data_IF_697836201981
#
_entry.id   IF_697836201981
#
_cell.length_a   1.000
_cell.length_b   1.000
_cell.length_c   1.000
_cell.angle_alpha   90.00
_cell.angle_beta   90.00
_cell.angle_gamma   90.00
#
_symmetry.space_group_name_H-M   'P 1'
#
loop_
_entity.id
_entity.type
_entity.pdbx_description
1 polymer ?
#
# COMPACT_ATOMS: atom_id res chain seq x y z
N UNK A 1 -28.65 -33.22 2.71
CA UNK A 1 -28.57 -33.23 1.17
C UNK A 1 -29.51 -32.74 0.51
N UNK A 2 -30.87 -32.00 1.71
CA UNK A 2 -31.43 -30.30 1.07
C UNK A 2 -31.09 -29.62 0.81
N UNK A 3 -30.10 -29.33 1.19
CA UNK A 3 -28.57 -28.16 0.87
C UNK A 3 -28.21 -28.32 -0.32
N UNK A 4 -27.51 -28.73 -0.95
CA UNK A 4 -27.40 -29.21 -2.33
C UNK A 4 -28.05 -29.78 -3.13
N UNK A 5 -29.13 -29.96 -3.14
CA UNK A 5 -30.24 -30.22 -4.03
C UNK A 5 -30.66 -28.22 -4.43
N UNK A 6 -31.15 -27.85 -3.21
CA UNK A 6 -31.79 -26.77 -3.13
C UNK A 6 -30.98 -26.16 -3.72
N UNK A 7 -29.40 -25.46 -3.66
CA UNK A 7 -28.72 -24.69 -3.86
C UNK A 7 -28.32 -25.07 -5.54
N UNK A 8 -28.31 -26.07 -5.66
CA UNK A 8 -28.51 -26.63 -7.69
C UNK A 8 -29.50 -26.06 -8.25
N UNK A 9 -30.78 -26.41 -7.64
CA UNK A 9 -32.30 -25.67 -8.04
C UNK A 9 -32.10 -23.81 -8.22
N UNK A 10 -31.98 -23.37 -7.11
CA UNK A 10 -31.69 -22.22 -6.91
C UNK A 10 -30.66 -21.69 -7.81
N UNK A 11 -29.23 -21.76 -8.68
CA UNK A 11 -28.54 -21.65 -9.19
C UNK A 11 -28.63 -21.85 -10.56
N UNK A 12 -29.85 -23.01 -11.14
CA UNK A 12 -29.68 -23.29 -12.69
C UNK A 12 -30.48 -22.21 -12.88
N UNK A 13 -31.80 -22.01 -12.25
CA UNK A 13 -33.00 -20.25 -12.74
C UNK A 13 -31.93 -19.27 -12.82
N UNK A 14 -30.58 -19.01 -12.58
CA UNK A 14 -29.71 -17.78 -12.56
C UNK A 14 -29.03 -18.28 -13.23
N UNK A 15 -28.42 -19.02 -14.14
CA UNK A 15 -26.94 -19.43 -15.02
C UNK A 15 -27.43 -19.35 -16.26
N UNK A 16 -26.61 -18.61 -16.80
CA UNK A 16 -26.47 -18.23 -18.12
C UNK A 16 -25.78 -19.84 -18.99
N UNK A 17 -25.14 -20.35 -18.46
CA UNK A 17 -24.62 -21.51 -18.90
C UNK A 17 -25.26 -22.99 -18.14
N UNK A 18 -25.15 -24.28 -18.71
CA UNK A 18 -25.23 -25.47 -17.64
C UNK A 18 -23.83 -25.55 -16.48
N UNK A 19 -23.15 -24.53 -16.49
CA UNK A 19 -22.00 -24.60 -15.78
C UNK A 19 -22.28 -23.84 -14.61
N UNK A 20 -22.00 -24.74 -13.43
CA UNK A 20 -22.49 -23.44 -11.94
C UNK A 20 -21.79 -24.09 -11.20
N UNK A 21 -21.39 -22.85 -10.81
CA UNK A 21 -20.50 -22.79 -9.58
C UNK A 21 -21.48 -22.80 -7.81
N UNK A 22 -20.70 -23.47 -7.22
CA UNK A 22 -21.53 -23.90 -5.84
C UNK A 22 -20.06 -23.69 -4.76
N UNK A 23 -19.98 -22.56 -3.74
CA UNK A 23 -18.91 -21.90 -3.25
C UNK A 23 -19.22 -23.60 -1.94
N UNK A 24 -18.08 -24.19 -1.68
CA UNK A 24 -17.88 -24.71 -0.36
C UNK A 24 -17.13 -24.61 0.49
N UNK A 25 -17.86 -23.56 1.25
CA UNK A 25 -16.60 -23.00 2.47
C UNK A 25 -17.58 -21.54 2.43
N UNK A 26 -16.79 -20.87 3.50
CA UNK A 26 -17.19 -19.34 4.45
C UNK A 26 -16.42 -19.11 5.36
N UNK A 27 -16.41 -17.85 5.84
CA UNK A 27 -15.32 -17.39 6.45
C UNK A 27 -15.00 -18.29 7.73
N UNK A 28 -13.40 -18.72 7.59
CA UNK A 28 -12.79 -19.09 8.77
C UNK A 28 -13.47 -21.03 9.47
N UNK A 29 -14.21 -21.58 7.90
CA UNK A 29 -14.44 -22.57 7.80
C UNK A 29 -13.76 -23.82 8.07
N UNK A 30 -13.03 -24.49 8.19
CA UNK A 30 -12.04 -25.85 8.08
C UNK A 30 -12.65 -26.13 6.66
N UNK A 31 -11.68 -26.77 5.70
CA UNK A 31 -12.20 -27.75 5.04
C UNK A 31 -13.30 -28.75 5.39
N UNK A 32 -14.34 -29.08 4.19
CA UNK A 32 -15.07 -30.37 4.66
C UNK A 32 -14.24 -31.46 4.60
N UNK A 33 -14.51 -32.59 5.60
CA UNK A 33 -13.72 -34.06 5.44
C UNK A 33 -14.46 -34.52 4.64
N UNK A 34 -16.19 -34.88 4.44
CA UNK A 34 -16.66 -35.62 3.75
C UNK A 34 -17.00 -34.75 2.11
N UNK A 35 -16.36 -33.69 1.54
CA UNK A 35 -16.91 -33.54 0.31
C UNK A 35 -16.82 -34.46 -1.03
N UNK A 36 -15.95 -35.21 -0.90
CA UNK A 36 -15.48 -36.61 -1.71
C UNK A 36 -17.12 -36.89 -1.53
N UNK A 37 -17.36 -37.90 -0.50
CA UNK A 37 -18.55 -38.48 -0.07
C UNK A 37 -19.65 -37.84 -0.41
N UNK A 38 -20.11 -37.11 -0.39
CA UNK A 38 -21.09 -35.83 -0.30
C UNK A 38 -21.38 -35.87 -2.09
N UNK A 39 -19.93 -35.66 -2.65
CA UNK A 39 -19.97 -35.71 -4.30
C UNK A 39 -20.39 -37.09 -4.99
N UNK A 40 -19.79 -38.27 -4.39
CA UNK A 40 -20.27 -39.63 -4.84
C UNK A 40 -21.91 -39.70 -4.32
N UNK A 41 -22.41 -39.86 -3.38
CA UNK A 41 -23.43 -40.54 -2.86
C UNK A 41 -24.36 -39.19 -4.33
N UNK A 42 -24.22 -37.81 -4.14
CA UNK A 42 -25.02 -37.33 -4.96
C UNK A 42 -25.11 -37.34 -6.06
N UNK A 43 -24.13 -37.76 -7.10
CA UNK A 43 -23.80 -38.41 -8.36
C UNK A 43 -24.64 -39.70 -8.34
N UNK A 44 -24.42 -40.93 -7.20
CA UNK A 44 -25.13 -42.23 -7.88
C UNK A 44 -26.25 -42.05 -7.47
N UNK A 45 -26.84 -41.11 -6.59
CA UNK A 45 -28.57 -40.63 -6.61
C UNK A 45 -29.03 -39.70 -7.58
N UNK A 46 -28.51 -39.01 -8.21
CA UNK A 46 -28.99 -37.67 -8.86
C UNK A 46 -28.50 -38.34 -10.81
N UNK A 47 -29.06 -38.52 -11.59
CA UNK A 47 -28.62 -38.52 -13.01
C UNK A 47 -29.21 -37.39 -13.79
N UNK A 48 -29.37 -36.33 -13.02
CA UNK A 48 -30.09 -34.55 -14.12
C UNK A 48 -29.06 -34.22 -14.27
N UNK A 49 -28.04 -33.86 -13.29
CA UNK A 49 -27.31 -33.00 -12.78
C UNK A 49 -25.97 -33.71 -12.94
N UNK A 50 -24.57 -33.41 -12.65
CA UNK A 50 -23.20 -33.88 -12.88
C UNK A 50 -22.39 -33.22 -11.38
N UNK A 51 -22.03 -33.50 -10.59
CA UNK A 51 -21.39 -31.90 -9.40
C UNK A 51 -19.73 -32.85 -9.54
N UNK A 52 -19.22 -32.18 -10.03
CA UNK A 52 -17.43 -32.39 -9.22
C UNK A 52 -17.09 -30.73 -8.31
N UNK A 53 -15.97 -31.54 -7.87
CA UNK A 53 -15.14 -30.96 -6.95
C UNK A 53 -14.28 -30.12 -8.32
N UNK A 54 -14.23 -28.90 -8.62
CA UNK A 54 -13.02 -28.40 -9.42
C UNK A 54 -12.59 -27.06 -8.83
N UNK A 55 -11.79 -26.44 -9.27
CA UNK A 55 -10.77 -25.20 -8.75
C UNK A 55 -11.69 -24.02 -10.21
N UNK A 56 -11.03 -23.01 -9.47
CA UNK A 56 -11.72 -21.52 -10.31
C UNK A 56 -11.05 -21.16 -11.58
N UNK A 57 -9.83 -21.84 -12.23
CA UNK A 57 -9.49 -22.15 -13.46
C UNK A 57 -10.37 -23.53 -14.17
N UNK A 58 -10.69 -24.34 -13.53
CA UNK A 58 -11.56 -25.42 -14.36
C UNK A 58 -12.65 -24.98 -14.62
N UNK A 59 -13.66 -24.31 -13.83
CA UNK A 59 -14.92 -23.66 -14.17
C UNK A 59 -14.66 -22.35 -14.84
N UNK A 60 -13.70 -21.55 -15.02
CA UNK A 60 -13.51 -21.04 -16.13
C UNK A 60 -13.44 -21.32 -17.07
N UNK A 61 -12.82 -22.44 -17.52
CA UNK A 61 -12.72 -22.95 -18.89
C UNK A 61 -13.74 -23.41 -19.11
N UNK A 62 -14.82 -24.21 -18.10
CA UNK A 62 -15.59 -24.50 -18.38
C UNK A 62 -17.05 -23.33 -19.38
N UNK A 63 -16.76 -22.19 -18.77
CA UNK A 63 -17.46 -20.89 -19.39
C UNK A 63 -16.94 -20.57 -20.67
N UNK A 64 -15.78 -20.69 -20.77
CA UNK A 64 -15.39 -20.66 -22.21
C UNK A 64 -15.56 -21.40 -23.21
N UNK A 65 -15.71 -22.95 -23.00
CA UNK A 65 -16.27 -23.90 -23.45
C UNK A 65 -17.69 -23.57 -24.32
N UNK A 66 -18.07 -23.36 -23.43
CA UNK A 66 -20.08 -22.97 -23.37
C UNK A 66 -20.02 -21.76 -24.64
N UNK A 67 -19.08 -21.04 -25.22
CA UNK A 67 -19.00 -20.33 -26.43
C UNK A 67 -20.49 -19.26 -26.14
N UNK A 68 -21.09 -18.98 -24.80
CA UNK A 68 -22.22 -18.17 -24.36
C UNK A 68 -21.45 -17.06 -24.38
N UNK A 69 -22.08 -15.69 -25.11
CA UNK A 69 -21.62 -14.78 -24.49
C UNK A 69 -22.41 -14.30 -23.53
N UNK A 70 -21.63 -13.81 -22.46
CA UNK A 70 -22.06 -12.67 -21.62
C UNK A 70 -22.87 -10.92 -21.49
N UNK A 71 -23.50 -11.32 -20.58
CA UNK A 71 -24.03 -9.48 -20.75
C UNK A 71 -22.63 -8.68 -20.06
N UNK A 72 -22.84 -7.27 -21.18
CA UNK A 72 -21.76 -6.85 -20.26
C UNK A 72 -22.00 -5.45 -19.37
N UNK A 73 -21.39 -5.63 -18.27
CA UNK A 73 -21.82 -4.92 -17.01
C UNK A 73 -20.40 -3.46 -16.86
N UNK A 74 -21.06 -2.31 -17.77
CA UNK A 74 -20.59 -0.97 -17.12
C UNK A 74 -20.55 -0.70 -16.03
N UNK A 75 -19.25 0.01 -15.86
CA UNK A 75 -18.64 0.64 -14.52
C UNK A 75 -19.09 0.05 -13.14
N UNK A 76 -19.66 -1.21 -13.04
CA UNK A 76 -20.08 -1.65 -11.73
C UNK A 76 -19.09 -1.76 -10.17
N UNK A 77 -17.89 -2.09 -11.19
CA UNK A 77 -16.51 -2.15 -9.88
C UNK A 77 -16.65 -1.04 -9.15
N UNK A 78 -17.22 0.19 -9.39
CA UNK A 78 -17.25 1.36 -8.21
C UNK A 78 -18.14 1.57 -8.02
N UNK A 79 -19.21 1.24 -8.52
CA UNK A 79 -21.15 1.38 -8.08
C UNK A 79 -20.91 0.04 -7.24
N UNK A 80 -20.40 -0.77 -6.55
CA UNK A 80 -21.20 -1.12 -4.81
C UNK A 80 -21.45 -0.13 -4.07
N UNK A 81 -22.75 -0.14 -3.69
CA UNK A 81 -23.54 0.62 -3.66
C UNK A 81 -22.61 1.69 -2.18
N UNK A 82 -22.34 2.85 -2.38
CA UNK A 82 -21.14 3.87 -1.28
C UNK A 82 -22.03 4.23 -0.44
N UNK A 83 -23.51 3.23 0.09
CA UNK A 83 -24.32 3.11 1.25
C UNK A 83 -23.32 1.61 2.09
N UNK A 84 -22.83 0.60 1.51
CA UNK A 84 -22.35 -0.56 1.89
C UNK A 84 -21.01 0.29 2.36
N UNK A 85 -21.23 -0.03 3.93
CA UNK A 85 -20.38 -0.29 4.69
C UNK A 85 -19.07 1.74 4.69
N UNK A 86 -20.09 2.86 4.29
CA UNK A 86 -19.29 4.08 4.65
C UNK A 86 -18.35 4.04 5.59
N UNK A 87 -18.69 3.65 7.13
CA UNK A 87 -17.94 3.59 7.93
C UNK A 87 -16.63 3.06 8.29
N UNK A 88 -16.49 2.54 7.16
CA UNK A 88 -14.76 1.89 6.66
C UNK A 88 -14.00 2.71 6.80
N UNK A 89 -14.65 3.85 5.69
CA UNK A 89 -13.73 4.86 5.27
C UNK A 89 -12.91 5.96 6.52
N UNK A 90 -13.79 6.18 7.55
CA UNK A 90 -13.76 6.85 8.35
C UNK A 90 -13.25 6.38 9.63
N UNK A 91 -13.10 5.24 10.14
CA UNK A 91 -13.16 4.11 11.49
C UNK A 91 -11.66 4.17 11.16
N UNK A 92 -11.35 4.45 12.34
CA UNK A 92 -9.76 4.42 12.97
C UNK A 92 -8.84 5.15 12.04
N UNK A 93 -8.97 6.82 11.96
CA UNK A 93 -8.14 7.42 10.95
C UNK A 93 -6.42 7.63 11.64
N UNK A 94 -6.24 7.03 12.55
CA UNK A 94 -4.90 7.20 12.34
C UNK A 94 -3.96 5.89 11.91
N UNK A 95 -4.84 4.68 11.50
CA UNK A 95 -4.34 3.80 11.24
C UNK A 95 -4.27 4.27 9.76
N UNK A 96 -4.94 4.90 8.70
CA UNK A 96 -5.22 5.12 7.46
C UNK A 96 -3.70 5.84 7.15
N UNK A 97 -3.83 7.10 7.90
CA UNK A 97 -2.65 8.33 8.12
C UNK A 97 -1.50 7.82 7.89
N UNK A 98 -1.14 6.53 9.26
CA UNK A 98 0.09 5.36 8.99
C UNK A 98 0.36 5.06 7.89
N UNK A 99 -0.56 4.01 7.48
CA UNK A 99 -0.88 3.17 6.05
C UNK A 99 -0.34 3.66 5.08
N UNK A 100 -0.61 5.57 4.70
CA UNK A 100 -0.59 6.29 3.78
C UNK A 100 0.91 6.91 4.13
N UNK A 101 1.47 7.23 5.21
CA UNK A 101 2.63 7.34 5.26
C UNK A 101 3.60 6.33 5.12
N UNK A 102 3.55 5.37 5.45
CA UNK A 102 4.02 4.26 5.16
C UNK A 102 4.44 4.06 3.38
N UNK A 103 3.41 4.11 3.10
CA UNK A 103 3.26 4.24 1.18
C UNK A 103 4.48 5.13 1.03
N UNK A 104 4.17 6.37 1.12
CA UNK A 104 4.86 7.44 0.74
C UNK A 104 6.32 7.13 0.89
N UNK A 105 6.52 6.88 2.63
CA UNK A 105 8.29 6.52 2.91
C UNK A 105 8.78 5.40 1.98
N UNK A 106 8.26 4.16 2.07
CA UNK A 106 8.38 2.84 0.89
C UNK A 106 8.40 3.60 -0.43
N UNK A 107 8.31 4.27 -0.89
CA UNK A 107 8.34 4.79 -2.26
C UNK A 107 10.13 5.82 -2.08
N UNK A 108 9.89 6.70 -0.90
CA UNK A 108 11.08 7.25 -0.94
C UNK A 108 12.31 6.43 -0.85
N UNK A 109 11.95 5.29 0.04
CA UNK A 109 13.54 4.45 0.10
C UNK A 109 13.49 3.52 -1.11
N UNK A 110 12.48 3.01 -1.96
CA UNK A 110 12.96 2.60 -3.12
C UNK A 110 13.70 3.14 -4.13
N UNK A 111 13.28 4.59 -4.05
CA UNK A 111 13.68 5.62 -5.00
C UNK A 111 14.57 5.90 -4.64
N UNK A 112 15.60 6.45 -3.35
CA UNK A 112 16.52 6.71 -2.81
C UNK A 112 17.82 5.53 -3.16
N UNK A 113 16.93 4.19 -2.91
CA UNK A 113 18.17 2.89 -3.08
C UNK A 113 18.65 2.63 -4.54
N UNK A 114 17.98 2.99 -5.41
CA UNK A 114 17.58 2.64 -6.55
C UNK A 114 18.58 3.69 -7.25
N UNK A 115 18.49 4.79 -7.07
CA UNK A 115 19.78 5.93 -7.66
C UNK A 115 21.25 5.95 -6.56
N UNK A 116 21.11 5.15 -5.47
CA UNK A 116 22.76 4.81 -5.02
C UNK A 116 22.69 3.97 -5.23
N UNK A 117 21.91 2.77 -5.85
CA UNK A 117 22.46 1.87 -6.32
C UNK A 117 23.38 1.84 -8.15
N UNK A 118 22.45 2.73 -8.88
CA UNK A 118 22.71 3.05 -9.91
C UNK A 118 23.43 3.91 -9.94
N UNK A 119 24.01 5.01 -8.97
CA UNK A 119 25.20 6.19 -9.51
C UNK A 119 26.30 5.56 -8.53
N UNK A 120 26.22 4.80 -7.50
CA UNK A 120 27.46 4.27 -6.17
C UNK A 120 27.70 2.99 -6.40
N UNK A 121 26.96 2.26 -7.18
CA UNK A 121 27.45 1.08 -7.24
C UNK A 121 26.90 0.46 -5.90
N UNK A 122 25.81 0.85 -5.08
CA UNK A 122 25.32 0.72 -3.06
C UNK A 122 24.70 -0.60 -3.48
N UNK A 123 24.57 -1.94 -2.82
CA UNK A 123 23.71 -3.10 -2.96
C UNK A 123 22.55 -2.28 -1.97
N UNK A 124 21.03 -2.77 -3.77
CA UNK A 124 20.11 -2.57 -3.66
C UNK A 124 19.29 -3.49 -2.18
N UNK A 125 18.40 -3.12 -1.08
CA UNK A 125 18.65 -3.78 -0.04
C UNK A 125 17.10 -4.61 -0.33
N UNK A 126 17.27 -5.02 -1.31
CA UNK A 126 15.92 -5.88 -1.73
C UNK A 126 15.24 -6.38 -0.62
N UNK A 127 15.67 -7.48 0.06
CA UNK A 127 15.39 -8.48 1.06
C UNK A 127 14.62 -7.39 2.47
N UNK A 128 14.92 -6.59 2.44
CA UNK A 128 14.53 -6.15 3.70
C UNK A 128 13.80 -4.84 2.78
N UNK A 129 13.46 -4.11 2.42
CA UNK A 129 12.41 -3.57 1.34
C UNK A 129 11.39 -4.32 0.90
N UNK A 130 11.47 -5.20 0.46
CA UNK A 130 10.43 -6.74 0.60
C UNK A 130 9.90 -7.18 1.81
N UNK A 131 10.27 -7.29 2.79
CA UNK A 131 10.14 -7.37 4.31
C UNK A 131 9.36 -6.11 4.88
N UNK A 132 9.62 -5.47 4.49
CA UNK A 132 8.47 -4.28 4.74
C UNK A 132 7.30 -3.90 3.82
N UNK A 133 7.51 -4.02 2.39
CA UNK A 133 6.21 -3.74 1.84
C UNK A 133 5.37 -5.16 2.20
N UNK A 134 5.76 -6.13 2.63
CA UNK A 134 5.08 -7.42 2.78
C UNK A 134 4.21 -6.92 4.40
N UNK A 135 4.75 -6.39 5.41
CA UNK A 135 4.50 -6.34 6.56
C UNK A 135 3.09 -5.02 6.16
N UNK A 136 3.20 -4.39 5.36
CA UNK A 136 2.78 -3.22 5.24
C UNK A 136 1.20 -3.76 4.52
N UNK A 137 1.41 -4.53 3.71
CA UNK A 137 0.67 -5.24 2.69
C UNK A 137 -0.54 -6.45 3.87
N UNK A 138 -0.09 -7.34 4.46
CA UNK A 138 -0.88 -7.81 5.25
C UNK A 138 -1.35 -7.20 6.70
N UNK A 139 -1.26 -5.91 6.78
CA UNK A 139 -2.09 -4.59 7.71
C UNK A 139 -2.83 -4.20 6.84
N UNK A 140 -2.71 -3.92 5.49
CA UNK A 140 -3.94 -3.39 4.45
C UNK A 140 -4.69 -4.20 3.77
N UNK A 141 -4.67 -5.78 4.45
CA UNK A 141 -5.79 -6.58 4.11
C UNK A 141 -7.62 -5.82 4.38
N UNK A 142 -8.39 -6.36 3.63
CA UNK A 142 -10.16 -5.47 3.98
C UNK A 142 -10.20 -5.48 5.20
N UNK A 143 -10.52 -6.44 5.95
CA UNK A 143 -10.81 -5.68 7.79
C UNK A 143 -9.31 -4.97 8.66
N UNK A 144 -8.19 -5.43 7.97
CA UNK A 144 -7.28 -4.41 8.32
C UNK A 144 -7.55 -2.97 8.35
N UNK A 145 -7.29 -2.66 6.82
CA UNK A 145 -7.18 -1.34 6.55
C UNK A 145 -8.51 -0.21 7.02
N UNK A 146 -9.68 -1.41 6.86
CA UNK A 146 -10.99 -1.08 7.26
C UNK A 146 -11.09 -0.54 8.89
N UNK A 147 -10.42 -1.22 9.38
CA UNK A 147 -10.16 -1.13 10.82
C UNK A 147 -11.92 -1.75 11.52
N UNK A 148 -12.04 -2.44 11.19
CA UNK A 148 -13.48 -3.32 11.36
C UNK A 148 -13.12 -4.63 12.35
N UNK A 149 -11.73 -4.30 12.92
CA UNK A 149 -11.25 -5.58 14.01
C UNK A 149 -10.82 -5.13 15.21
N UNK A 150 -11.21 -5.57 15.82
CA UNK A 150 -10.91 -5.47 17.71
C UNK A 150 -9.85 -5.24 17.88
N UNK A 151 -9.74 -4.27 19.36
CA UNK A 151 -8.76 -3.28 19.74
C UNK A 151 -7.21 -4.13 19.74
N UNK A 152 -7.30 -5.38 20.39
CA UNK A 152 -6.09 -6.37 20.08
C UNK A 152 -5.42 -6.51 18.86
N UNK A 153 -6.63 -6.48 17.35
CA UNK A 153 -5.89 -7.11 16.53
C UNK A 153 -5.43 -5.27 16.00
N UNK A 154 -6.05 -3.78 16.71
CA UNK A 154 -5.29 -2.87 16.32
C UNK A 154 -4.13 -2.58 16.51
N UNK A 155 -4.27 -2.66 17.84
CA UNK A 155 -3.04 -2.63 18.70
C UNK A 155 -1.24 -3.52 17.90
N UNK A 156 -2.03 -5.02 17.79
CA UNK A 156 -0.96 -5.23 16.68
C UNK A 156 -0.63 -4.76 15.66
N UNK A 157 -1.27 -4.58 14.41
CA UNK A 157 -1.21 -3.63 13.55
C UNK A 157 -0.26 -2.56 13.37
N UNK A 158 -0.78 -1.67 14.48
CA UNK A 158 -0.24 -0.59 14.39
C UNK A 158 1.36 -0.81 14.99
N UNK A 159 1.64 -1.48 15.66
CA UNK A 159 2.95 -1.63 16.11
C UNK A 159 3.45 -2.42 15.14
N UNK A 160 2.99 -3.65 14.30
CA UNK A 160 3.85 -4.01 12.85
C UNK A 160 3.70 -2.78 12.07
N UNK A 161 3.21 -1.59 12.06
CA UNK A 161 3.02 -0.37 10.88
C UNK A 161 4.30 0.43 11.67
N UNK A 162 4.47 0.35 13.21
CA UNK A 162 5.55 1.18 14.13
C UNK A 162 6.98 0.47 13.58
N UNK A 163 6.68 -0.72 13.00
CA UNK A 163 8.59 -1.65 13.58
C UNK A 163 8.63 -1.48 11.46
N UNK A 164 7.73 -1.34 10.91
CA UNK A 164 8.02 -1.05 9.68
C UNK A 164 8.64 0.35 9.01
N UNK A 165 8.01 1.39 9.77
CA UNK A 165 8.26 2.91 9.93
C UNK A 165 10.10 3.01 10.34
N UNK A 166 10.38 2.38 11.33
CA UNK A 166 11.50 2.29 11.83
C UNK A 166 12.72 1.71 10.73
N UNK A 167 12.07 0.35 10.18
CA UNK A 167 12.83 0.10 9.27
C UNK A 167 12.85 0.28 8.06
N UNK A 168 12.21 1.22 7.35
CA UNK A 168 11.92 1.93 6.41
C UNK A 168 13.03 3.01 6.37
N UNK A 169 12.89 4.26 7.46
CA UNK A 169 13.58 5.21 7.63
C UNK A 169 15.27 4.93 7.82
N UNK A 170 15.38 3.84 8.28
CA UNK A 170 16.69 3.65 8.75
C UNK A 170 17.38 3.24 7.03
N UNK A 171 16.54 2.42 6.17
CA UNK A 171 16.74 2.14 4.84
C UNK A 171 16.82 3.41 3.87
N UNK A 172 16.02 4.05 4.25
CA UNK A 172 16.13 5.55 3.66
C UNK A 172 17.22 6.49 4.13
N UNK A 173 17.50 6.15 5.61
CA UNK A 173 18.36 7.55 5.40
C UNK A 173 19.81 6.64 5.17
N UNK A 174 20.13 5.31 5.14
CA UNK A 174 21.46 5.09 4.05
C UNK A 174 21.36 5.02 3.11
N UNK A 175 20.02 5.23 2.02
CA UNK A 175 20.10 5.19 0.91
C UNK A 175 20.40 6.67 0.46
N UNK A 176 19.72 7.66 1.11
CA UNK A 176 19.83 9.18 0.87
C UNK A 176 20.94 9.67 0.75
N UNK A 177 21.64 8.64 2.36
CA UNK A 177 23.04 9.43 2.38
C UNK A 177 24.54 9.03 1.34
N UNK A 178 24.13 8.08 0.79
CA UNK A 178 25.16 7.70 -0.37
C UNK A 178 24.50 8.06 -1.67
N UNK A 179 23.63 8.34 -1.92
CA UNK A 179 22.93 8.99 -2.92
C UNK A 179 23.67 10.99 -2.63
N UNK A 180 23.77 11.28 -1.68
CA UNK A 180 24.05 12.55 -1.68
C UNK A 180 25.69 13.08 -2.28
N UNK A 181 26.54 11.51 -2.11
CA UNK A 181 27.83 11.81 -2.04
C UNK A 181 27.91 11.79 -3.55
N UNK A 182 27.14 12.19 -4.47
CA UNK A 182 27.38 12.29 -5.97
C UNK A 182 27.51 13.80 -6.53
N UNK A 183 26.63 14.36 -5.28
CA UNK A 183 26.21 15.97 -5.42
C UNK A 183 27.87 16.74 -5.33
N UNK A 184 28.20 17.24 -6.16
CA UNK A 184 29.16 17.69 -5.94
C UNK A 184 29.32 19.65 -5.10
N UNK A 185 29.88 19.56 -3.92
CA UNK A 185 29.51 20.70 -2.91
C UNK A 185 30.46 21.43 -2.74
N UNK A 186 31.77 21.13 -4.05
CA UNK A 186 33.73 21.92 -3.32
C UNK A 186 33.18 23.39 -3.54
N UNK A 187 32.56 24.02 -4.43
CA UNK A 187 32.40 25.16 -4.84
C UNK A 187 31.98 26.21 -3.50
N UNK A 188 31.25 25.12 -2.39
CA UNK A 188 30.99 26.18 -1.50
C UNK A 188 32.18 26.28 -0.47
N UNK A 189 32.28 27.36 0.55
CA UNK A 189 33.21 27.99 0.70
C UNK A 189 32.79 26.80 2.57
N UNK A 190 34.18 26.52 3.17
CA UNK A 190 34.35 25.96 4.17
C UNK A 190 33.09 26.17 5.65
N UNK A 191 33.16 27.66 5.47
CA UNK A 191 31.92 28.48 6.37
C UNK A 191 30.68 28.37 6.18
N UNK A 192 30.39 27.58 4.79
CA UNK A 192 28.88 27.58 4.87
C UNK A 192 28.42 26.28 4.80
N UNK A 193 27.05 26.05 4.96
CA UNK A 193 26.70 24.78 5.16
C UNK A 193 25.61 24.40 3.91
N UNK A 194 25.59 23.48 2.90
CA UNK A 194 25.46 22.95 1.88
C UNK A 194 23.49 22.68 2.14
N UNK A 195 22.93 23.32 1.92
CA UNK A 195 21.20 22.88 1.50
C UNK A 195 21.12 22.10 0.63
N UNK A 196 20.76 20.89 0.66
CA UNK A 196 20.01 19.93 -0.04
C UNK A 196 18.38 19.71 -0.39
N UNK A 197 18.02 19.95 -0.87
CA UNK A 197 16.15 19.80 -1.01
C UNK A 197 16.04 19.03 -2.13
N UNK A 198 15.02 18.19 -2.55
CA UNK A 198 15.19 17.33 -3.25
C UNK A 198 13.22 17.20 -3.81
N UNK A 199 13.12 17.40 -4.41
CA UNK A 199 11.61 16.87 -5.29
C UNK A 199 11.90 15.53 -5.56
N UNK A 200 10.99 14.72 -4.50
CA UNK A 200 10.49 13.28 -4.75
C UNK A 200 9.47 12.93 -6.39
N UNK A 201 8.82 14.16 -6.76
CA UNK A 201 7.47 14.22 -7.95
C UNK A 201 8.15 14.30 -9.06
N UNK A 202 7.32 13.56 -9.77
CA UNK A 202 7.22 13.31 -11.20
C UNK A 202 7.06 15.04 -11.80
N UNK A 203 6.74 16.04 -11.33
CA UNK A 203 6.14 17.34 -12.03
C UNK A 203 7.11 18.33 -10.60
N UNK A 204 6.98 19.47 -11.57
CA UNK A 204 7.64 20.57 -10.43
C UNK A 204 6.94 21.20 -9.47
N UNK A 205 7.28 21.64 -8.51
CA UNK A 205 6.88 21.84 -7.53
C UNK A 205 7.61 23.20 -6.92
N UNK A 206 6.98 24.00 -6.35
CA UNK A 206 7.27 25.05 -5.52
C UNK A 206 6.12 25.48 -4.02
N UNK A 207 7.72 24.97 -3.16
CA UNK A 207 6.91 24.76 -1.93
C UNK A 207 7.35 25.54 -0.76
N UNK A 208 6.82 25.63 0.55
CA UNK A 208 7.92 26.48 1.71
C UNK A 208 8.62 25.29 2.80
N UNK A 209 9.99 24.92 2.90
CA UNK A 209 10.54 24.67 3.43
C UNK A 209 10.38 24.92 4.65
N UNK A 210 11.28 23.84 4.98
CA UNK A 210 11.71 24.10 6.88
C UNK A 210 12.98 23.90 7.30
N UNK A 211 13.77 24.72 7.91
CA UNK A 211 15.19 24.08 8.43
C UNK A 211 15.55 24.40 9.89
N UNK A 212 16.06 23.52 10.50
CA UNK A 212 16.06 23.54 12.00
C UNK A 212 18.02 24.18 12.55
N UNK A 213 17.72 25.58 12.40
CA UNK A 213 19.29 25.97 12.74
C UNK A 213 19.73 25.29 14.65
N UNK A 214 20.96 25.22 14.95
CA UNK A 214 21.51 25.47 16.30
C UNK A 214 21.39 26.81 16.51
N UNK A 215 20.92 26.71 17.61
CA UNK A 215 21.07 27.86 18.59
C UNK A 215 22.24 28.76 18.67
N UNK A 216 23.62 28.17 18.22
CA UNK A 216 24.78 29.01 18.09
C UNK A 216 24.95 30.13 16.61
N UNK A 217 23.73 29.52 15.91
CA UNK A 217 23.44 30.49 14.52
C UNK A 217 22.70 31.67 14.95
N UNK A 218 23.46 32.92 14.84
CA UNK A 218 22.66 33.89 15.19
C UNK A 218 22.43 34.69 13.92
N UNK A 219 23.08 34.79 12.80
CA UNK A 219 22.66 35.92 11.42
C UNK A 219 23.33 34.52 10.35
N UNK A 220 22.70 34.55 9.55
CA UNK A 220 22.84 33.54 8.18
C UNK A 220 21.79 34.27 6.63
N UNK A 221 22.43 33.77 5.70
CA UNK A 221 21.87 34.09 4.40
C UNK A 221 21.51 32.73 3.80
N UNK A 222 20.31 32.53 3.06
CA UNK A 222 20.17 31.37 2.48
C UNK A 222 20.68 31.80 0.94
N UNK A 223 21.83 31.07 0.05
CA UNK A 223 21.77 31.52 -1.27
C UNK A 223 21.93 30.01 -2.30
N UNK A 224 21.20 30.18 -3.47
CA UNK A 224 20.90 29.60 -4.50
C UNK A 224 22.03 29.48 -5.12
N UNK A 225 21.97 28.21 -5.94
CA UNK A 225 23.10 27.54 -6.79
C UNK A 225 23.75 28.81 -7.66
N UNK A 226 23.23 30.11 -7.92
CA UNK A 226 23.52 30.55 -8.76
C UNK A 226 23.96 32.36 -7.86
N UNK A 227 24.43 31.90 -6.11
CA UNK A 227 24.75 32.91 -5.42
C UNK A 227 24.28 33.79 -4.94
N UNK A 228 22.63 33.94 -5.30
CA UNK A 228 21.27 35.07 -4.95
C UNK A 228 20.77 34.36 -3.86
N UNK A 229 20.97 35.42 -2.89
CA UNK A 229 19.88 35.25 -1.79
C UNK A 229 18.55 34.73 -2.11
N UNK A 230 17.97 34.14 -0.85
CA UNK A 230 16.44 33.40 -0.69
C UNK A 230 16.07 34.14 0.35
N UNK A 231 14.77 34.98 0.51
CA UNK A 231 13.46 35.07 1.48
C UNK A 231 13.85 34.17 2.59
N UNK A 232 14.19 33.83 3.86
CA UNK A 232 13.21 33.51 5.20
C UNK A 232 13.13 34.07 6.13
N UNK A 233 12.23 33.28 6.39
CA UNK A 233 11.64 34.09 7.85
C UNK A 233 11.68 33.14 8.91
N UNK A 234 11.83 33.55 10.53
CA UNK A 234 11.73 32.58 11.78
C UNK A 234 10.35 32.53 11.72
N UNK A 235 10.01 31.18 11.86
CA UNK A 235 8.92 30.45 12.84
C UNK A 235 8.59 30.47 13.88
N UNK A 236 7.68 31.14 14.60
CA UNK A 236 7.48 31.35 15.60
C UNK A 236 6.27 30.19 16.43
N UNK A 237 7.15 29.18 16.51
CA UNK A 237 6.27 27.90 16.59
C UNK A 237 6.33 27.17 18.16
N UNK A 238 7.65 27.53 18.18
CA UNK A 238 8.73 27.40 19.57
C UNK A 238 9.64 27.93 20.31
N UNK A 239 9.76 28.95 21.74
CA UNK A 239 10.82 29.57 21.68
C UNK A 239 12.18 28.84 21.83
N UNK A 240 11.93 27.65 22.26
CA UNK A 240 13.37 26.81 21.93
C UNK A 240 13.90 26.59 20.81
N UNK A 241 13.14 26.22 19.64
CA UNK A 241 13.27 25.89 18.32
C UNK A 241 13.35 27.19 17.51
N UNK A 242 15.25 27.02 17.18
CA UNK A 242 15.44 28.02 15.67
C UNK A 242 15.17 27.71 14.48
N UNK A 243 14.13 27.35 13.97
CA UNK A 243 13.09 26.89 13.04
C UNK A 243 13.16 28.19 11.59
N UNK A 244 13.27 28.27 10.49
CA UNK A 244 12.79 28.95 9.51
C UNK A 244 12.45 28.15 8.48
N UNK A 245 11.41 29.14 7.74
CA UNK A 245 10.87 28.59 6.29
C UNK A 245 11.60 29.41 5.30
N UNK A 246 11.71 29.07 3.94
CA UNK A 246 11.85 29.47 2.91
C UNK A 246 11.31 28.92 2.16
N UNK A 247 11.15 29.38 0.65
CA UNK A 247 10.13 29.28 -0.83
C UNK A 247 11.10 28.43 -0.92
N UNK A 248 11.49 27.11 -1.45
CA UNK A 248 11.80 26.28 -2.34
C UNK A 248 11.47 26.15 -3.76
N UNK A 249 11.91 26.06 -4.84
CA UNK A 249 11.40 26.18 -6.24
C UNK A 249 12.55 25.09 -7.35
N UNK A 250 11.51 23.88 -7.83
CA UNK A 250 12.59 23.26 -8.79
C UNK A 250 13.07 24.24 -10.05
#
# INVERSE_FOLDING_TARGET
MGGLKFSIKNRIVRSTTDNILILNGTDNLPPSTNILDAVDYYNKKNKENKVIIAIPSEFHSALKKSRKKFGIVENYEFLGPPDLFPGTFSNRPKLKQQIRFLENQFYLTELFSTLSNLLNNTPYPKEEISKAIKRILCCDFHDGITGVHIDAAYDNIMKQLKLTELQLKRLFKSALSYFIKNIDTSNILKEDIPLLIFNPLSWERTSIERINLSSKIKEFIILNQNGKQIPHQKEKINEKENSYIFLAKD
#
